data_IF_553953546708
#
_entry.id   IF_553953546708
#
_cell.length_a   1.000
_cell.length_b   1.000
_cell.length_c   1.000
_cell.angle_alpha   90.00
_cell.angle_beta   90.00
_cell.angle_gamma   90.00
#
_symmetry.space_group_name_H-M   'P 1'
#
loop_
_entity.id
_entity.type
_entity.pdbx_description
1 polymer ?
#
# COMPACT_ATOMS: atom_id res chain seq x y z
N UNK A 1 3.74 10.44 -18.25
CA UNK A 1 3.95 9.53 -16.79
C UNK A 1 5.34 9.32 -16.75
N UNK A 2 6.24 9.23 -15.23
CA UNK A 2 7.48 9.27 -15.27
C UNK A 2 7.89 7.40 -15.66
N UNK A 3 8.47 6.97 -16.63
CA UNK A 3 8.97 5.93 -17.31
C UNK A 3 9.94 5.11 -16.07
N UNK A 4 9.72 3.74 -15.98
CA UNK A 4 10.78 3.24 -14.95
C UNK A 4 11.44 2.08 -15.70
N UNK A 5 13.43 2.21 -15.11
CA UNK A 5 14.04 1.32 -15.82
C UNK A 5 14.66 0.09 -14.34
N UNK A 6 14.21 -0.88 -14.21
CA UNK A 6 14.94 -1.44 -13.35
C UNK A 6 15.71 -2.53 -13.90
N UNK A 7 17.33 -2.07 -12.97
CA UNK A 7 18.26 -3.14 -14.56
C UNK A 7 19.12 -3.53 -13.35
N UNK A 8 19.79 -4.32 -13.19
CA UNK A 8 20.79 -5.50 -12.81
C UNK A 8 21.43 -6.52 -13.24
N UNK A 9 22.85 -7.01 -12.64
CA UNK A 9 23.65 -8.25 -12.88
C UNK A 9 22.56 -9.37 -12.40
N UNK A 10 22.04 -9.79 -13.53
CA UNK A 10 21.27 -11.52 -13.49
C UNK A 10 19.67 -11.02 -13.57
N UNK A 11 19.47 -11.99 -13.09
CA UNK A 11 17.86 -12.16 -12.88
C UNK A 11 17.49 -11.25 -12.37
N UNK A 12 18.03 -10.34 -11.24
CA UNK A 12 17.25 -9.87 -9.86
C UNK A 12 16.63 -8.62 -10.33
N UNK A 13 16.40 -7.81 -11.54
CA UNK A 13 15.41 -6.80 -11.84
C UNK A 13 14.39 -7.41 -12.23
N UNK A 14 14.38 -8.64 -12.86
CA UNK A 14 13.47 -9.83 -13.60
C UNK A 14 12.21 -9.80 -12.13
N UNK A 15 13.57 -10.91 -11.39
CA UNK A 15 12.29 -10.98 -9.97
C UNK A 15 11.35 -10.09 -8.90
N UNK A 16 12.63 -8.71 -9.25
CA UNK A 16 11.86 -7.46 -8.50
C UNK A 16 10.65 -7.22 -9.37
N UNK A 17 10.68 -6.75 -10.60
CA UNK A 17 9.56 -6.64 -11.80
C UNK A 17 8.46 -7.62 -11.26
N UNK A 18 8.99 -8.92 -11.31
CA UNK A 18 7.99 -9.84 -10.89
C UNK A 18 6.81 -9.70 -9.27
N UNK A 19 7.89 -9.63 -8.41
CA UNK A 19 7.21 -9.19 -7.18
C UNK A 19 6.39 -7.59 -7.22
N UNK A 20 7.38 -6.99 -7.86
CA UNK A 20 6.28 -5.44 -8.21
C UNK A 20 4.49 -5.68 -8.82
N UNK A 21 4.81 -6.70 -9.46
CA UNK A 21 3.62 -6.78 -9.95
C UNK A 21 2.62 -7.58 -9.20
N UNK A 22 3.37 -8.51 -9.14
CA UNK A 22 2.30 -9.35 -7.98
C UNK A 22 1.87 -8.85 -6.35
N UNK A 23 2.56 -7.48 -6.10
CA UNK A 23 1.90 -6.84 -5.13
C UNK A 23 1.17 -5.39 -5.72
N UNK A 24 1.60 -4.65 -6.66
CA UNK A 24 1.13 -3.82 -6.83
C UNK A 24 0.15 -3.54 -8.17
N UNK A 25 0.19 -4.74 -9.04
CA UNK A 25 -0.35 -4.79 -10.19
C UNK A 25 0.79 -4.67 -11.35
N UNK A 26 0.40 -4.78 -12.80
CA UNK A 26 1.14 -5.08 -13.47
C UNK A 26 1.23 -3.25 -13.54
N UNK A 27 2.32 -2.74 -14.15
CA UNK A 27 2.34 -1.20 -14.33
C UNK A 27 3.11 -1.28 -15.84
N UNK A 28 2.14 -0.04 -16.45
CA UNK A 28 2.82 0.40 -17.53
C UNK A 28 3.79 1.27 -17.30
N UNK A 29 4.46 1.71 -18.64
CA UNK A 29 6.09 2.35 -18.74
C UNK A 29 7.37 1.64 -17.91
N UNK A 30 7.11 0.90 -17.74
CA UNK A 30 7.59 -0.26 -16.69
C UNK A 30 8.86 -1.34 -17.26
N UNK A 31 9.93 -1.27 -17.32
CA UNK A 31 10.77 -2.47 -18.14
C UNK A 31 11.65 -2.86 -17.01
N UNK A 32 12.56 -3.96 -17.50
CA UNK A 32 13.24 -4.44 -16.75
C UNK A 32 14.99 -4.86 -17.61
N UNK A 33 16.08 -4.64 -17.38
CA UNK A 33 16.81 -5.03 -17.82
C UNK A 33 18.06 -5.79 -16.93
N UNK A 34 18.10 -6.92 -17.71
CA UNK A 34 19.21 -7.87 -17.38
C UNK A 34 20.49 -7.50 -18.00
N UNK A 35 21.85 -7.99 -17.24
CA UNK A 35 23.10 -8.19 -17.56
C UNK A 35 23.42 -9.39 -17.55
N UNK A 36 23.34 -10.11 -18.58
CA UNK A 36 23.97 -11.65 -18.75
C UNK A 36 25.25 -11.63 -18.41
N UNK A 37 25.89 -13.48 -18.26
CA UNK A 37 27.43 -13.67 -18.24
C UNK A 37 27.80 -13.52 -19.58
N UNK A 38 27.38 -13.27 -20.43
CA UNK A 38 27.70 -13.41 -22.01
C UNK A 38 27.15 -12.25 -22.51
N UNK A 39 27.19 -10.92 -22.02
CA UNK A 39 26.93 -9.68 -22.09
C UNK A 39 27.68 -8.84 -21.34
N UNK A 40 27.81 -7.46 -22.50
CA UNK A 40 28.90 -6.89 -22.38
C UNK A 40 28.11 -5.25 -21.81
N UNK A 41 28.51 -4.26 -21.81
CA UNK A 41 28.31 -3.14 -21.65
C UNK A 41 27.33 -2.56 -23.09
N UNK A 42 27.87 -2.65 -24.20
CA UNK A 42 27.15 -1.95 -25.28
C UNK A 42 25.30 -2.78 -25.05
N UNK A 43 25.39 -3.87 -24.89
CA UNK A 43 24.28 -4.75 -24.89
C UNK A 43 23.09 -4.54 -23.84
N UNK A 44 23.90 -4.06 -22.83
CA UNK A 44 23.38 -3.35 -21.46
C UNK A 44 22.40 -2.06 -21.99
N UNK A 45 23.15 -1.49 -22.54
CA UNK A 45 23.04 0.22 -23.30
C UNK A 45 21.96 0.16 -24.24
N UNK A 46 21.91 -1.16 -25.29
CA UNK A 46 21.24 -1.14 -26.15
C UNK A 46 19.48 -1.81 -25.70
N UNK A 47 19.55 -1.93 -25.11
CA UNK A 47 18.64 -2.82 -24.07
C UNK A 47 18.04 -1.73 -23.51
N UNK A 48 18.53 -0.72 -22.40
CA UNK A 48 17.91 0.19 -21.80
C UNK A 48 17.14 1.48 -23.09
N UNK A 49 17.97 1.90 -24.07
CA UNK A 49 17.49 2.55 -25.06
C UNK A 49 16.15 2.34 -25.94
N UNK A 50 16.21 0.38 -25.95
CA UNK A 50 15.41 -0.39 -26.43
C UNK A 50 13.53 0.13 -25.93
N UNK A 51 13.74 -0.14 -24.43
CA UNK A 51 13.05 -0.63 -23.30
C UNK A 51 12.56 0.94 -23.24
N UNK A 52 12.92 2.07 -23.07
CA UNK A 52 12.47 3.51 -23.37
C UNK A 52 12.01 4.09 -24.31
N UNK A 53 12.39 3.61 -25.59
CA UNK A 53 11.80 3.51 -26.70
C UNK A 53 10.51 2.89 -27.01
N UNK A 54 9.99 2.19 -26.19
CA UNK A 54 8.70 1.64 -25.42
C UNK A 54 8.20 2.08 -24.75
N UNK A 55 8.32 3.20 -24.18
CA UNK A 55 7.21 3.88 -23.29
C UNK A 55 6.66 4.70 -24.05
N UNK A 56 5.52 5.33 -23.80
CA UNK A 56 4.11 5.85 -23.97
C UNK A 56 5.27 7.65 -24.84
N UNK A 57 6.16 8.08 -23.17
CA UNK A 57 6.67 8.98 -23.25
C UNK A 57 7.67 8.84 -22.32
N UNK A 58 9.24 9.56 -23.39
CA UNK A 58 10.69 9.36 -22.55
C UNK A 58 11.16 10.77 -21.89
N UNK A 59 10.69 11.44 -21.55
CA UNK A 59 10.94 12.61 -21.24
C UNK A 59 11.14 12.44 -19.80
N UNK A 60 10.98 11.80 -18.90
CA UNK A 60 11.15 11.60 -17.66
C UNK A 60 11.43 10.49 -17.44
N UNK A 61 12.32 9.92 -16.93
CA UNK A 61 12.77 8.41 -17.26
C UNK A 61 13.69 8.74 -15.28
N UNK A 62 13.68 7.46 -14.92
CA UNK A 62 13.96 6.97 -13.52
C UNK A 62 15.00 5.11 -13.51
N UNK A 63 15.60 5.71 -13.57
CA UNK A 63 16.57 4.14 -13.14
C UNK A 63 16.55 3.72 -12.07
N UNK A 64 15.97 2.80 -11.86
CA UNK A 64 16.32 2.08 -10.35
C UNK A 64 17.22 1.12 -10.80
N UNK A 65 18.52 0.60 -10.21
CA UNK A 65 20.07 0.16 -10.41
C UNK A 65 20.18 -0.80 -9.19
N UNK A 66 20.61 -2.13 -9.05
CA UNK A 66 20.78 -2.76 -8.37
C UNK A 66 22.68 -2.48 -7.26
N UNK A 67 23.18 -1.88 -8.20
CA UNK A 67 24.73 -1.60 -7.26
C UNK A 67 25.32 -0.62 -8.45
N UNK A 68 25.37 0.59 -7.35
CA UNK A 68 26.24 1.70 -7.50
C UNK A 68 28.00 0.97 -8.29
N UNK A 69 28.31 1.99 -9.45
CA UNK A 69 29.66 1.65 -9.99
C UNK A 69 29.85 0.18 -11.03
N UNK A 70 28.42 -0.65 -10.93
CA UNK A 70 28.06 -1.76 -11.56
C UNK A 70 27.83 -1.36 -13.24
N UNK A 71 27.77 -2.52 -13.73
CA UNK A 71 28.00 -2.40 -15.27
C UNK A 71 26.40 -1.67 -15.64
N UNK A 72 25.42 -2.40 -14.84
CA UNK A 72 24.05 -1.25 -15.56
C UNK A 72 23.90 -0.30 -14.85
N UNK A 73 24.36 0.49 -13.84
CA UNK A 73 24.62 1.63 -13.24
C UNK A 73 25.75 2.55 -13.97
N UNK A 74 26.58 2.21 -14.43
CA UNK A 74 27.21 2.94 -15.64
C UNK A 74 26.60 3.10 -17.16
N UNK A 75 25.89 2.21 -17.45
CA UNK A 75 24.90 2.62 -18.45
C UNK A 75 24.15 3.31 -18.50
N UNK A 76 23.26 3.18 -17.31
CA UNK A 76 22.35 3.73 -17.16
C UNK A 76 22.45 5.48 -16.87
N UNK A 77 24.01 5.70 -16.33
CA UNK A 77 24.39 6.53 -15.78
C UNK A 77 24.58 7.61 -17.00
N UNK A 78 25.37 7.01 -18.25
CA UNK A 78 26.11 7.30 -19.38
C UNK A 78 24.40 8.21 -20.08
N UNK A 79 23.64 7.43 -20.20
CA UNK A 79 21.98 7.93 -20.45
C UNK A 79 21.97 9.22 -19.74
N UNK A 80 21.71 9.03 -18.30
CA UNK A 80 21.51 9.98 -17.79
C UNK A 80 21.96 11.12 -18.04
N UNK A 81 23.42 11.42 -17.85
CA UNK A 81 24.32 12.31 -18.33
C UNK A 81 23.81 13.46 -19.89
N UNK A 82 23.34 12.78 -20.61
CA UNK A 82 22.38 13.05 -22.04
C UNK A 82 21.14 14.34 -21.50
N UNK A 83 20.37 13.35 -20.35
CA UNK A 83 19.30 13.71 -20.21
C UNK A 83 19.34 14.58 -18.57
N UNK A 84 20.60 14.89 -17.92
CA UNK A 84 20.52 15.28 -16.69
C UNK A 84 19.52 15.92 -15.68
N UNK A 85 18.63 17.13 -16.83
CA UNK A 85 17.63 18.14 -15.99
C UNK A 85 16.35 17.55 -15.79
N UNK A 86 16.19 16.06 -16.49
CA UNK A 86 14.74 15.03 -16.30
C UNK A 86 14.80 13.66 -15.76
N UNK A 87 15.92 13.30 -15.95
CA UNK A 87 16.17 11.59 -15.99
C UNK A 87 16.72 11.51 -14.53
N UNK A 88 16.94 10.68 -13.98
CA UNK A 88 17.08 10.32 -12.55
C UNK A 88 17.87 8.87 -12.00
N UNK A 89 18.64 8.35 -11.54
CA UNK A 89 19.82 7.10 -11.27
C UNK A 89 19.17 7.02 -9.39
N UNK A 90 18.45 5.92 -9.37
CA UNK A 90 18.99 5.59 -8.07
C UNK A 90 19.55 3.69 -7.73
N UNK A 91 20.41 4.00 -6.87
CA UNK A 91 21.43 2.44 -6.93
C UNK A 91 21.17 2.29 -5.58
N UNK A 92 21.21 0.59 -5.67
CA UNK A 92 20.75 -0.07 -4.22
C UNK A 92 19.35 -0.48 -4.32
N UNK A 93 18.79 -0.99 -5.37
CA UNK A 93 17.48 -1.38 -5.57
C UNK A 93 16.77 -2.66 -4.98
N UNK A 94 15.92 -2.56 -4.13
CA UNK A 94 15.42 -3.00 -3.17
C UNK A 94 13.86 -3.41 -3.32
N UNK A 95 12.91 -4.22 -2.98
CA UNK A 95 11.36 -3.84 -2.93
C UNK A 95 10.48 -3.03 -2.77
N UNK A 96 10.80 -2.61 -1.25
CA UNK A 96 9.82 -1.42 -0.70
C UNK A 96 10.38 -0.30 -1.60
N UNK A 97 11.74 0.25 -2.22
CA UNK A 97 11.57 1.20 -3.05
C UNK A 97 10.94 1.01 -4.46
N UNK A 98 10.90 -0.38 -4.57
CA UNK A 98 10.29 -0.23 -6.27
C UNK A 98 9.18 -0.16 -6.06
N UNK A 99 8.22 -0.24 -5.02
CA UNK A 99 6.77 -0.11 -5.05
C UNK A 99 6.92 0.80 -4.86
N UNK A 100 7.38 1.92 -4.16
CA UNK A 100 7.44 3.18 -3.91
C UNK A 100 7.26 3.67 -5.10
N UNK A 101 8.27 3.95 -5.71
CA UNK A 101 8.48 4.55 -7.23
C UNK A 101 7.17 4.22 -7.86
N UNK A 102 6.40 2.88 -8.02
CA UNK A 102 5.05 2.85 -8.82
C UNK A 102 4.47 3.69 -7.84
N UNK A 103 4.15 4.02 -6.83
CA UNK A 103 3.03 4.73 -5.92
C UNK A 103 3.45 6.04 -5.91
N UNK A 104 4.64 6.66 -6.15
CA UNK A 104 4.65 7.92 -6.77
C UNK A 104 4.49 8.50 -7.75
N UNK A 105 4.31 7.33 -8.81
CA UNK A 105 3.96 8.06 -10.24
C UNK A 105 2.34 8.52 -10.15
N UNK A 106 1.59 8.82 -9.14
CA UNK A 106 0.35 9.10 -9.38
C UNK A 106 0.03 10.41 -8.65
N UNK A 107 1.16 10.94 -7.78
CA UNK A 107 1.16 12.16 -7.70
C UNK A 107 2.85 13.27 -7.82
N UNK A 108 3.38 12.65 -8.60
CA UNK A 108 4.65 12.82 -8.95
C UNK A 108 4.85 12.61 -10.21
N UNK A 109 5.64 14.27 -10.85
CA UNK A 109 5.29 14.20 -12.28
C UNK A 109 6.68 14.15 -13.08
N UNK A 110 8.04 14.05 -12.02
CA UNK A 110 9.29 14.45 -12.93
C UNK A 110 10.17 12.90 -12.04
N UNK A 111 11.13 12.57 -12.86
CA UNK A 111 11.65 11.32 -12.22
C UNK A 111 12.53 12.19 -11.01
N UNK A 112 13.24 13.22 -11.29
CA UNK A 112 13.89 13.68 -9.95
C UNK A 112 13.34 13.68 -8.59
N UNK A 113 11.88 14.45 -8.42
CA UNK A 113 10.87 13.94 -7.82
C UNK A 113 10.85 12.86 -7.22
N UNK A 114 10.80 11.82 -7.48
CA UNK A 114 10.55 10.58 -7.18
C UNK A 114 11.90 9.78 -6.89
N UNK A 115 12.76 10.24 -7.55
CA UNK A 115 13.76 9.84 -6.93
C UNK A 115 14.66 10.03 -5.52
N UNK A 116 14.09 11.48 -5.07
CA UNK A 116 15.00 12.11 -3.82
C UNK A 116 13.88 11.52 -3.30
N UNK A 117 12.51 11.12 -3.19
CA UNK A 117 11.86 10.46 -2.33
C UNK A 117 11.35 9.25 -1.89
N UNK A 118 11.74 8.35 -3.28
CA UNK A 118 12.32 6.86 -2.45
C UNK A 118 13.37 6.57 -2.09
N UNK A 119 14.48 6.87 -2.06
CA UNK A 119 15.37 7.23 -0.80
C UNK A 119 14.94 7.05 0.50
N UNK A 120 13.81 7.44 1.45
CA UNK A 120 13.44 6.88 2.51
C UNK A 120 12.83 5.74 2.88
N UNK A 121 12.26 5.89 1.83
CA UNK A 121 11.37 4.32 2.05
C UNK A 121 12.44 3.13 1.74
N UNK A 122 13.68 3.20 0.77
CA UNK A 122 14.41 2.30 0.31
C UNK A 122 14.85 1.97 1.82
N UNK A 123 15.43 3.08 2.32
CA UNK A 123 16.57 2.71 3.84
C UNK A 123 15.30 2.39 4.69
N UNK A 124 14.37 2.83 4.82
CA UNK A 124 13.34 2.14 5.99
C UNK A 124 13.06 0.98 6.19
N UNK A 125 13.00 0.61 5.16
CA UNK A 125 12.79 -0.86 4.09
C UNK A 125 13.66 -2.07 4.64
N UNK A 126 14.75 -1.01 5.28
CA UNK A 126 16.05 -1.83 5.64
C UNK A 126 16.15 -2.55 6.84
N UNK A 127 15.04 -3.32 7.57
CA UNK A 127 15.30 -3.68 8.99
C UNK A 127 15.79 -4.98 9.60
N UNK A 128 16.37 -5.00 10.72
CA UNK A 128 17.07 -6.03 11.49
C UNK A 128 16.21 -6.47 12.44
N UNK A 129 15.99 -7.71 12.94
CA UNK A 129 15.29 -9.29 13.93
C UNK A 129 16.73 -9.13 14.55
N UNK A 130 17.18 -9.03 15.78
CA UNK A 130 15.79 -8.54 16.75
C UNK A 130 16.13 -6.86 16.64
N UNK A 131 15.33 -6.11 17.02
CA UNK A 131 15.58 -4.48 16.88
C UNK A 131 16.40 -4.11 17.00
N UNK A 132 17.11 -4.63 18.61
CA UNK A 132 18.06 -4.30 19.11
C UNK A 132 19.67 -3.91 18.49
N UNK A 133 20.10 -5.02 17.18
CA UNK A 133 20.27 -4.79 16.39
C UNK A 133 20.64 -4.24 15.31
N UNK A 134 19.28 -3.02 15.38
CA UNK A 134 19.01 -1.71 14.34
C UNK A 134 20.50 -0.79 15.07
N UNK A 135 20.88 -0.35 13.78
CA UNK A 135 21.96 0.67 13.88
C UNK A 135 21.17 2.30 14.68
N UNK A 136 21.97 2.81 15.71
CA UNK A 136 21.13 3.72 16.43
C UNK A 136 21.26 4.76 15.46
N UNK A 137 19.88 5.30 14.72
CA UNK A 137 19.80 6.38 13.87
C UNK A 137 19.83 7.70 14.79
N UNK A 138 20.47 8.73 14.02
CA UNK A 138 20.49 9.74 15.45
C UNK A 138 18.90 10.19 15.10
N UNK A 139 18.37 10.78 16.04
CA UNK A 139 16.80 11.17 15.73
C UNK A 139 16.62 12.26 15.00
N UNK A 140 15.84 11.70 13.41
CA UNK A 140 15.15 12.80 12.93
C UNK A 140 14.55 13.80 13.36
N UNK A 141 14.76 15.02 13.44
CA UNK A 141 13.69 15.76 14.62
C UNK A 141 12.28 15.69 14.02
N UNK A 142 11.39 14.68 14.90
CA UNK A 142 10.33 14.70 14.89
C UNK A 142 9.36 15.70 14.84
N UNK A 143 8.71 16.11 13.14
CA UNK A 143 8.42 17.98 12.94
C UNK A 143 7.38 17.65 14.35
N UNK A 144 7.66 18.63 15.11
CA UNK A 144 6.94 18.80 16.61
C UNK A 144 5.25 19.34 16.01
N UNK A 145 4.62 18.12 15.92
CA UNK A 145 3.27 18.47 16.09
C UNK A 145 2.86 19.11 16.97
N UNK A 146 2.88 20.20 17.26
CA UNK A 146 1.92 21.62 18.23
C UNK A 146 0.62 20.68 18.34
N UNK A 147 -0.09 19.87 18.98
CA UNK A 147 -1.43 19.17 19.84
C UNK A 147 -1.26 19.10 21.02
N UNK A 148 -2.12 19.44 21.96
CA UNK A 148 -2.43 19.97 23.84
C UNK A 148 -2.20 18.64 23.68
N UNK A 149 -0.95 17.99 24.85
CA UNK A 149 -0.51 16.71 25.50
C UNK A 149 -1.77 16.05 26.52
N UNK A 150 -2.65 17.25 26.80
CA UNK A 150 -3.92 17.04 28.02
C UNK A 150 -4.79 16.10 27.29
N UNK A 151 -5.37 15.20 27.72
CA UNK A 151 -6.69 14.53 27.75
C UNK A 151 -8.02 15.65 27.49
N UNK A 152 -8.85 15.33 26.26
CA UNK A 152 -9.93 16.49 25.76
C UNK A 152 -10.67 16.02 26.75
N UNK A 153 -11.24 17.23 27.64
CA UNK A 153 -12.67 16.68 28.67
C UNK A 153 -13.43 15.98 28.05
N UNK A 154 -14.16 15.36 28.72
CA UNK A 154 -15.27 14.47 28.30
C UNK A 154 -16.21 15.39 28.11
N UNK A 155 -17.46 15.67 26.99
CA UNK A 155 -18.20 16.05 26.49
C UNK A 155 -17.68 17.41 25.45
N UNK A 156 -16.73 17.78 25.33
CA UNK A 156 -16.31 18.44 24.55
C UNK A 156 -16.23 18.22 22.77
N UNK A 157 -16.82 19.26 22.04
CA UNK A 157 -17.18 19.12 20.94
C UNK A 157 -15.85 19.69 20.03
N UNK A 158 -15.63 18.98 19.22
CA UNK A 158 -14.42 19.75 18.39
C UNK A 158 -15.20 19.44 16.89
N UNK A 159 -14.69 20.91 16.00
CA UNK A 159 -15.36 20.48 14.74
C UNK A 159 -16.37 20.49 15.02
N UNK A 160 -17.12 19.90 13.76
CA UNK A 160 -18.89 19.34 13.70
C UNK A 160 -19.03 18.24 14.67
N UNK A 161 -17.98 17.76 15.30
CA UNK A 161 -18.26 16.43 16.62
C UNK A 161 -18.23 15.34 15.92
N UNK A 162 -18.66 15.22 14.59
CA UNK A 162 -18.45 13.69 13.98
C UNK A 162 -16.95 13.67 13.26
N UNK A 163 -16.57 12.31 13.62
CA UNK A 163 -15.34 11.71 12.72
C UNK A 163 -16.03 11.28 11.32
N UNK A 164 -14.91 11.43 10.79
CA UNK A 164 -14.95 11.71 9.27
C UNK A 164 -13.78 10.70 8.45
N UNK A 165 -15.28 9.69 8.17
CA UNK A 165 -14.86 8.48 7.36
C UNK A 165 -13.99 8.21 5.87
N UNK A 166 -12.81 8.78 5.54
CA UNK A 166 -12.77 9.16 4.25
C UNK A 166 -12.23 7.70 3.30
N UNK A 167 -12.03 6.78 4.25
CA UNK A 167 -11.99 5.09 3.64
C UNK A 167 -12.33 4.27 4.27
N UNK A 168 -12.85 2.76 3.97
CA UNK A 168 -12.88 1.70 4.73
C UNK A 168 -12.97 0.49 3.98
N UNK A 169 -11.58 -0.03 4.81
CA UNK A 169 -10.81 -1.49 3.82
C UNK A 169 -11.13 -2.44 4.39
N UNK A 170 -11.54 -3.34 3.58
CA UNK A 170 -11.31 -4.91 4.19
C UNK A 170 -10.19 -5.37 3.91
N UNK A 171 -8.88 -5.51 4.83
CA UNK A 171 -7.84 -6.50 3.97
C UNK A 171 -7.09 -7.44 5.08
N UNK A 172 -7.29 -8.89 4.84
CA UNK A 172 -6.78 -9.86 6.25
C UNK A 172 -5.11 -8.88 6.26
N UNK A 173 -4.51 -8.76 5.96
CA UNK A 173 -3.19 -8.30 6.79
C UNK A 173 -3.23 -6.97 6.71
N UNK A 174 -4.10 -5.98 7.37
CA UNK A 174 -4.57 -4.80 7.84
C UNK A 174 -3.33 -3.56 7.07
N UNK A 175 -2.74 -3.15 8.04
CA UNK A 175 -1.51 -2.19 7.66
C UNK A 175 -0.20 -2.72 7.19
N UNK A 176 -0.33 -3.13 5.80
CA UNK A 176 1.23 -3.81 5.51
C UNK A 176 1.83 -2.80 3.91
N UNK A 177 3.01 -2.94 3.83
CA UNK A 177 3.41 -2.39 2.74
C UNK A 177 3.10 -1.18 1.76
N UNK A 178 3.28 -1.16 0.46
CA UNK A 178 2.89 0.09 0.48
C UNK A 178 1.47 0.37 -0.16
N UNK A 179 0.92 -0.90 -0.39
CA UNK A 179 -0.65 -1.01 -0.53
C UNK A 179 -1.62 -0.23 0.45
N UNK A 180 -1.31 0.14 1.87
CA UNK A 180 -1.90 0.83 2.69
C UNK A 180 -0.80 2.55 2.76
N UNK A 181 0.26 2.85 1.96
CA UNK A 181 1.12 3.59 2.29
C UNK A 181 0.26 4.29 0.42
N UNK A 182 -0.17 3.54 -0.36
CA UNK A 182 -1.06 4.19 -1.85
C UNK A 182 -2.50 4.60 -1.14
N UNK A 183 -2.92 3.54 -0.95
CA UNK A 183 -4.05 4.18 -0.52
C UNK A 183 -4.51 5.42 0.98
N UNK A 184 -3.34 5.42 2.14
CA UNK A 184 -3.03 6.73 2.43
C UNK A 184 -3.02 7.98 1.91
N UNK A 185 -1.80 8.22 0.74
CA UNK A 185 -1.67 9.11 -0.24
C UNK A 185 -3.01 9.35 -0.64
N UNK A 186 -4.04 8.65 -1.50
CA UNK A 186 -4.87 8.71 -2.49
C UNK A 186 -6.11 9.35 -1.46
N UNK A 187 -5.84 8.84 0.04
CA UNK A 187 -7.85 9.27 0.62
C UNK A 187 -6.99 10.60 1.69
N UNK A 188 -5.42 10.75 1.89
CA UNK A 188 -5.19 11.61 2.95
C UNK A 188 -6.11 11.66 4.16
N UNK A 189 -5.56 10.59 4.75
CA UNK A 189 -6.08 10.45 6.10
C UNK A 189 -5.49 11.16 7.35
N UNK A 190 -5.32 11.78 8.39
CA UNK A 190 -5.13 11.89 9.41
C UNK A 190 -4.94 10.70 10.48
N UNK A 191 -5.50 10.13 10.71
CA UNK A 191 -5.76 8.69 11.26
C UNK A 191 -6.11 7.52 10.98
N UNK A 192 -4.83 6.65 11.29
CA UNK A 192 -6.33 4.82 10.54
C UNK A 192 -5.80 3.98 12.02
N UNK A 193 -7.20 3.60 11.62
CA UNK A 193 -7.43 2.56 12.94
C UNK A 193 -8.11 1.30 12.28
N UNK A 194 -7.48 0.44 13.08
CA UNK A 194 -7.61 -0.90 12.25
C UNK A 194 -8.22 -1.16 13.55
N UNK A 195 -10.04 -2.30 12.73
CA UNK A 195 -10.81 -2.04 14.31
C UNK A 195 -10.84 -3.33 14.02
N UNK A 196 -10.36 -4.31 14.42
CA UNK A 196 -10.38 -5.57 15.53
C UNK A 196 -10.32 -6.74 17.10
N UNK A 197 -11.04 -6.72 17.52
CA UNK A 197 -10.60 -7.84 18.40
C UNK A 197 -9.84 -8.74 18.85
N UNK A 198 -9.31 -9.49 17.92
CA UNK A 198 -8.32 -10.10 17.60
C UNK A 198 -7.04 -9.40 17.65
N UNK A 199 -6.55 -8.64 16.89
CA UNK A 199 -5.35 -7.46 16.79
C UNK A 199 -5.04 -6.71 18.33
N UNK A 200 -6.72 -6.47 18.58
CA UNK A 200 -6.70 -5.39 19.84
C UNK A 200 -5.84 -6.39 21.01
N UNK A 201 -5.93 -7.63 21.51
CA UNK A 201 -5.46 -8.40 22.42
C UNK A 201 -3.94 -9.12 22.09
N UNK A 202 -3.47 -8.53 20.67
CA UNK A 202 -2.42 -9.18 20.19
C UNK A 202 -1.61 -7.95 20.34
N UNK A 203 -0.09 -7.78 21.47
CA UNK A 203 0.95 -6.38 21.64
C UNK A 203 1.72 -6.89 20.62
N UNK A 204 2.37 -7.68 20.12
CA UNK A 204 2.93 -7.77 19.14
C UNK A 204 2.54 -7.41 17.60
N UNK A 205 0.96 -7.76 17.05
CA UNK A 205 0.45 -7.24 16.00
C UNK A 205 0.21 -5.94 15.89
N UNK A 206 0.04 -5.03 17.07
CA UNK A 206 -0.67 -3.83 17.35
C UNK A 206 0.65 -2.86 17.71
N UNK A 207 1.69 -3.19 17.89
CA UNK A 207 2.84 -2.75 17.58
C UNK A 207 3.67 -2.45 16.07
N UNK A 208 3.50 -3.85 15.47
CA UNK A 208 3.82 -3.76 14.19
C UNK A 208 2.66 -2.97 13.27
N UNK A 209 1.58 -2.66 13.77
CA UNK A 209 0.79 -1.95 13.04
C UNK A 209 1.07 -0.32 13.61
N UNK A 210 1.28 -0.07 14.64
CA UNK A 210 1.58 1.27 14.58
C UNK A 210 2.87 1.25 13.96
N UNK A 211 3.74 0.78 13.91
CA UNK A 211 5.52 0.58 13.07
C UNK A 211 4.81 0.92 11.89
N UNK A 212 4.24 0.57 10.91
CA UNK A 212 4.08 0.52 9.76
C UNK A 212 2.96 1.86 8.98
N UNK A 213 2.72 2.69 10.53
CA UNK A 213 2.18 3.88 10.28
C UNK A 213 2.66 4.73 8.77
N UNK A 214 2.51 5.25 7.88
CA UNK A 214 3.36 6.55 7.34
C UNK A 214 3.51 7.44 7.76
N UNK A 215 4.12 7.83 7.79
CA UNK A 215 4.47 9.41 7.84
C UNK A 215 3.38 10.61 8.15
N UNK A 216 3.90 10.77 9.07
CA UNK A 216 2.60 11.96 9.34
C UNK A 216 0.84 11.27 9.54
N UNK A 217 0.99 10.51 9.80
CA UNK A 217 -0.50 9.74 10.28
C UNK A 217 0.27 9.20 11.22
N UNK A 218 -1.29 9.16 12.65
CA UNK A 218 -1.39 8.11 13.38
C UNK A 218 -1.90 6.63 13.33
N UNK A 219 -1.49 5.81 13.13
CA UNK A 219 -2.41 4.25 13.17
C UNK A 219 -2.29 4.33 14.64
N UNK A 220 -3.82 3.14 14.79
CA UNK A 220 -4.02 2.65 16.39
C UNK A 220 -5.14 1.26 15.97
N UNK A 221 -5.17 0.35 16.72
CA UNK A 221 -5.98 -0.23 17.05
C UNK A 221 -6.75 -0.59 17.55
N UNK A 222 -8.05 -0.96 17.83
CA UNK A 222 -9.19 -1.03 18.70
C UNK A 222 -10.27 -1.81 17.97
N UNK A 223 -10.87 -2.61 19.49
CA UNK A 223 -11.68 -3.26 19.43
C UNK A 223 -13.26 -3.07 18.89
N UNK A 224 -13.90 -3.55 18.09
CA UNK A 224 -15.13 -3.57 17.47
C UNK A 224 -16.02 -2.21 18.23
N UNK A 225 -16.41 -2.42 19.62
CA UNK A 225 -17.43 -1.86 20.39
C UNK A 225 -16.71 -0.57 20.61
N UNK A 226 -15.27 -0.58 20.43
CA UNK A 226 -14.77 0.40 21.21
C UNK A 226 -14.40 1.95 19.83
N UNK A 227 -14.76 1.19 18.52
CA UNK A 227 -15.03 1.88 17.36
C UNK A 227 -16.24 2.73 17.44
N UNK A 228 -17.53 2.03 17.81
CA UNK A 228 -18.74 1.96 18.55
C UNK A 228 -18.70 3.38 19.00
N UNK A 229 -17.66 3.24 20.00
CA UNK A 229 -18.09 4.50 21.12
C UNK A 229 -17.40 5.25 20.87
N UNK A 230 -16.23 5.44 19.90
CA UNK A 230 -15.95 6.66 19.01
C UNK A 230 -16.38 7.17 17.88
N UNK A 231 -17.05 6.62 17.19
CA UNK A 231 -18.29 7.20 16.19
C UNK A 231 -19.17 8.05 17.03
N UNK A 232 -19.34 8.20 18.47
CA UNK A 232 -20.53 8.77 18.86
C UNK A 232 -19.19 9.95 19.65
N UNK A 233 -18.49 9.97 19.90
CA UNK A 233 -17.96 10.63 20.27
C UNK A 233 -17.52 11.94 19.96
N UNK A 234 -17.97 13.51 20.16
CA UNK A 234 -18.09 14.52 19.39
C UNK A 234 -16.00 15.09 19.89
N UNK A 235 -15.41 14.41 20.30
CA UNK A 235 -13.97 14.89 20.73
C UNK A 235 -13.73 14.52 19.05
N UNK A 236 -14.18 13.91 18.33
CA UNK A 236 -13.50 13.32 17.22
C UNK A 236 -13.59 13.90 15.84
N UNK A 237 -14.43 15.44 15.96
CA UNK A 237 -14.65 16.10 14.67
C UNK A 237 -13.94 16.52 13.74
N UNK A 238 -11.88 16.86 14.40
CA UNK A 238 -11.09 16.84 12.86
C UNK A 238 -10.39 15.60 12.71
N UNK A 239 -11.14 14.44 13.12
CA UNK A 239 -10.29 13.17 12.70
C UNK A 239 -10.83 12.65 11.17
N UNK A 240 -9.77 12.68 10.42
CA UNK A 240 -10.29 12.23 8.63
C UNK A 240 -9.64 10.38 9.01
N UNK A 241 -10.40 9.45 9.23
CA UNK A 241 -10.18 8.44 9.90
C UNK A 241 -10.49 7.43 8.54
N UNK A 242 -9.10 6.83 8.06
CA UNK A 242 -9.49 5.68 7.39
C UNK A 242 -9.30 3.91 8.40
N UNK A 243 -9.88 3.80 8.13
CA UNK A 243 -10.87 2.41 8.74
C UNK A 243 -10.38 1.11 8.27
N UNK A 244 -9.73 0.17 9.18
CA UNK A 244 -9.21 -0.92 8.37
C UNK A 244 -9.64 -1.96 9.01
N UNK A 245 -10.65 -3.32 8.37
CA UNK A 245 -11.08 -4.42 8.82
C UNK A 245 -10.05 -5.69 8.16
N UNK A 246 -9.92 -6.35 9.50
CA UNK A 246 -9.74 -7.98 9.14
C UNK A 246 -10.40 -8.76 8.46
N UNK A 247 -11.87 -8.45 8.46
CA UNK A 247 -12.68 -9.50 7.74
C UNK A 247 -14.27 -8.68 7.20
N UNK A 248 -15.10 -8.97 6.74
CA UNK A 248 -16.56 -8.70 6.63
C UNK A 248 -17.31 -8.52 7.74
N UNK A 249 -17.38 -9.39 8.70
CA UNK A 249 -17.86 -9.68 9.80
C UNK A 249 -17.48 -8.38 10.79
N UNK A 250 -16.01 -8.29 10.62
CA UNK A 250 -15.44 -6.92 11.56
C UNK A 250 -16.72 -5.87 11.17
N UNK A 251 -16.43 -5.51 9.99
CA UNK A 251 -17.14 -4.47 9.39
C UNK A 251 -18.12 -4.53 9.04
N UNK A 252 -19.30 -5.38 9.27
CA UNK A 252 -20.82 -5.13 9.24
C UNK A 252 -20.94 -5.32 10.95
N UNK A 253 -20.42 -5.84 12.13
CA UNK A 253 -20.43 -5.76 13.06
C UNK A 253 -20.55 -4.25 13.69
N UNK A 254 -19.40 -3.17 12.90
CA UNK A 254 -19.08 -1.74 13.01
C UNK A 254 -20.42 -0.83 12.59
N UNK A 255 -20.84 -2.01 11.14
CA UNK A 255 -21.88 -1.07 10.61
C UNK A 255 -23.30 -0.92 11.70
N UNK A 256 -23.70 -2.13 11.81
CA UNK A 256 -24.44 -2.12 12.71
C UNK A 256 -24.56 -1.62 14.17
N UNK A 257 -23.13 -1.42 14.43
CA UNK A 257 -22.83 -0.31 16.00
C UNK A 257 -23.43 1.23 15.32
N UNK A 258 -23.41 1.47 14.70
CA UNK A 258 -23.80 3.11 14.21
C UNK A 258 -22.52 3.66 13.55
N UNK A 259 -21.65 2.68 13.32
CA UNK A 259 -20.21 3.28 12.43
C UNK A 259 -20.82 3.84 10.82
N UNK A 260 -20.85 5.07 10.33
CA UNK A 260 -21.42 5.01 9.05
C UNK A 260 -20.61 5.06 7.90
N UNK A 261 -20.30 3.67 7.46
CA UNK A 261 -19.71 3.71 6.42
C UNK A 261 -20.61 3.40 5.25
N UNK A 262 -20.46 3.91 4.29
CA UNK A 262 -21.98 4.16 3.36
C UNK A 262 -20.85 3.17 2.15
N UNK A 263 -19.28 3.31 1.65
CA UNK A 263 -18.36 2.42 0.67
C UNK A 263 -17.81 1.89 1.61
N UNK A 264 -17.49 0.45 1.38
CA UNK A 264 -16.41 -0.34 1.97
C UNK A 264 -15.64 -0.92 0.44
N UNK A 265 -14.32 -0.74 0.53
CA UNK A 265 -13.06 -1.33 -0.38
C UNK A 265 -12.82 -2.90 0.24
N UNK A 266 -12.55 -3.68 -0.81
CA UNK A 266 -12.36 -5.06 -0.63
C UNK A 266 -11.39 -5.63 -1.89
N UNK A 267 -10.34 -5.38 -0.52
CA UNK A 267 -8.93 -5.03 -0.91
C UNK A 267 -8.04 -6.88 -0.77
N UNK A 268 -8.12 -7.61 0.19
CA UNK A 268 -7.78 -8.96 -0.05
C UNK A 268 -8.22 -9.65 1.21
N UNK A 269 -9.00 -10.51 1.07
CA UNK A 269 -9.31 -11.96 2.00
C UNK A 269 -8.64 -13.06 1.61
N UNK A 270 -7.43 -13.35 2.43
CA UNK A 270 -6.52 -14.49 2.51
C UNK A 270 -7.24 -15.74 2.94
N UNK A 271 -6.89 -16.69 2.17
CA UNK A 271 -7.53 -18.59 1.99
C UNK A 271 -7.08 -18.79 3.31
N UNK A 272 -7.78 -19.39 3.77
CA UNK A 272 -7.83 -20.47 4.90
C UNK A 272 -8.79 -21.26 4.78
N UNK A 273 -8.72 -22.44 5.89
CA UNK A 273 -9.28 -24.08 5.28
C UNK A 273 -10.83 -23.41 5.66
N UNK A 274 -11.28 -23.79 4.66
CA UNK A 274 -13.21 -23.71 4.23
C UNK A 274 -13.42 -22.84 3.46
N UNK A 275 -12.61 -21.82 3.15
CA UNK A 275 -12.54 -20.88 2.05
C UNK A 275 -12.66 -21.40 0.82
N UNK A 276 -12.84 -20.69 -0.59
CA UNK A 276 -12.78 -21.00 -1.93
C UNK A 276 -11.76 -19.67 -2.08
N UNK A 277 -11.31 -20.07 -3.37
CA UNK A 277 -10.63 -18.71 -4.12
C UNK A 277 -11.39 -18.34 -5.16
N UNK A 278 -11.74 -17.00 -5.12
CA UNK A 278 -13.26 -16.12 -6.04
C UNK A 278 -11.97 -16.00 -6.92
N UNK A 279 -10.94 -15.07 -6.76
CA UNK A 279 -9.99 -14.78 -7.60
C UNK A 279 -8.24 -14.90 -6.70
N UNK A 280 -7.51 -14.28 -7.25
CA UNK A 280 -6.12 -14.36 -7.11
C UNK A 280 -5.76 -13.67 -5.27
N UNK A 281 -6.42 -13.04 -4.52
CA UNK A 281 -6.92 -11.79 -3.88
C UNK A 281 -7.63 -11.93 -2.15
N UNK A 282 -8.78 -13.01 -3.21
CA UNK A 282 -10.25 -12.91 -2.39
C UNK A 282 -10.58 -14.29 -2.51
N UNK A 283 -10.08 -14.62 -1.13
CA UNK A 283 -10.89 -16.13 -0.79
C UNK A 283 -12.65 -16.27 0.23
N UNK A 284 -12.88 -16.47 -0.01
CA UNK A 284 -14.37 -16.70 1.08
C UNK A 284 -15.10 -17.98 1.21
N UNK A 285 -15.56 -18.06 2.44
CA UNK A 285 -16.92 -19.10 2.77
C UNK A 285 -18.01 -18.44 2.77
N UNK A 286 -18.87 -19.50 2.72
CA UNK A 286 -20.55 -18.98 3.08
C UNK A 286 -20.75 -18.15 4.19
N UNK A 287 -19.76 -17.80 4.93
CA UNK A 287 -20.43 -17.18 6.37
C UNK A 287 -19.94 -15.19 5.81
N UNK A 288 -18.74 -15.54 4.66
CA UNK A 288 -18.21 -13.86 4.16
C UNK A 288 -19.06 -13.60 2.81
N UNK A 289 -19.75 -14.50 2.23
CA UNK A 289 -20.62 -14.45 1.02
C UNK A 289 -22.09 -14.05 2.12
N UNK A 290 -22.94 -14.69 2.77
CA UNK A 290 -23.54 -13.64 3.45
C UNK A 290 -23.66 -12.88 4.34
N UNK A 291 -22.49 -12.18 4.90
CA UNK A 291 -21.74 -11.03 5.64
C UNK A 291 -22.11 -10.07 4.00
N UNK A 292 -21.58 -10.32 3.30
CA UNK A 292 -21.65 -9.26 2.22
C UNK A 292 -22.57 -9.03 1.50
N UNK A 293 -23.96 -9.78 1.36
CA UNK A 293 -25.61 -9.91 0.83
C UNK A 293 -25.87 -8.93 1.89
N UNK A 294 -25.47 -9.54 3.26
CA UNK A 294 -26.35 -8.45 4.55
C UNK A 294 -25.58 -7.05 4.54
N UNK A 295 -24.65 -6.66 4.20
CA UNK A 295 -23.89 -5.03 3.94
C UNK A 295 -24.43 -4.64 2.66
N UNK A 296 -24.58 -5.34 2.08
CA UNK A 296 -25.92 -4.87 0.79
C UNK A 296 -26.68 -4.39 1.00
N UNK A 297 -27.57 -5.45 1.96
CA UNK A 297 -28.97 -4.43 2.08
C UNK A 297 -29.27 -3.73 3.07
N UNK A 298 -28.03 -3.83 4.24
CA UNK A 298 -27.77 -2.50 4.70
C UNK A 298 -27.26 -1.25 3.75
N UNK A 299 -27.15 -0.65 2.50
CA UNK A 299 -27.13 -0.35 1.35
C UNK A 299 -25.79 0.22 1.24
N UNK A 300 -24.49 -0.98 1.55
CA UNK A 300 -23.17 -0.37 1.45
C UNK A 300 -23.20 -0.39 0.19
N UNK A 301 -21.76 -0.04 -0.24
CA UNK A 301 -21.60 0.10 -1.73
C UNK A 301 -20.11 -0.79 -1.69
N UNK A 302 -19.85 -1.11 -2.49
CA UNK A 302 -18.38 -1.75 -2.59
C UNK A 302 -17.15 -1.39 -3.66
N UNK A 303 -16.22 -1.35 -3.38
CA UNK A 303 -15.14 -1.23 -4.65
C UNK A 303 -14.45 -2.30 -4.36
N UNK A 304 -14.06 -2.62 -5.28
CA UNK A 304 -13.35 -4.25 -5.09
C UNK A 304 -11.64 -4.24 -5.93
N UNK A 305 -10.98 -3.40 -5.25
CA UNK A 305 -9.60 -3.31 -5.98
C UNK A 305 -8.42 -3.38 -4.68
N UNK A 306 -7.68 -3.65 -5.36
CA UNK A 306 -6.21 -3.83 -3.97
C UNK A 306 -5.55 -2.54 -4.23
N UNK A 307 -5.31 -1.99 -5.14
CA UNK A 307 -4.46 -0.65 -5.00
C UNK A 307 -5.84 0.23 -5.78
N UNK A 308 -5.09 1.94 -5.59
CA UNK A 308 -5.75 2.65 -6.09
C UNK A 308 -6.28 3.15 -7.22
N UNK A 309 -4.98 2.65 -7.99
CA UNK A 309 -4.90 2.14 -9.61
C UNK A 309 -5.21 1.16 -10.19
N UNK A 310 -5.93 0.70 -9.65
CA UNK A 310 -6.18 -1.13 -10.41
C UNK A 310 -7.72 -0.35 -10.78
N UNK A 311 -8.59 -1.03 -11.68
CA UNK A 311 -9.39 -0.88 -11.90
C UNK A 311 -10.54 -2.00 -11.16
N UNK A 312 -11.74 -1.67 -10.86
CA UNK A 312 -12.47 -2.40 -9.66
C UNK A 312 -13.03 -3.33 -10.45
N UNK A 313 -13.19 -4.27 -9.61
CA UNK A 313 -14.09 -5.50 -10.12
C UNK A 313 -15.55 -5.19 -9.47
N UNK A 314 -16.40 -6.47 -10.20
CA UNK A 314 -17.61 -6.39 -9.80
C UNK A 314 -17.76 -7.33 -8.94
N UNK A 315 -18.30 -6.43 -7.91
CA UNK A 315 -18.77 -7.82 -6.59
C UNK A 315 -20.17 -8.52 -6.48
N UNK A 316 -20.88 -8.55 -7.59
CA UNK A 316 -21.89 -9.54 -7.43
C UNK A 316 -21.57 -10.90 -8.15
N UNK A 317 -21.04 -10.27 -9.25
CA UNK A 317 -20.05 -11.77 -10.08
C UNK A 317 -18.88 -12.35 -9.19
N UNK A 318 -18.42 -11.82 -8.03
CA UNK A 318 -17.88 -12.52 -7.34
C UNK A 318 -18.71 -12.95 -6.44
N UNK A 319 -19.61 -12.90 -5.70
CA UNK A 319 -20.21 -13.31 -4.61
C UNK A 319 -20.73 -14.14 -5.45
N UNK A 320 -21.44 -14.44 -6.58
CA UNK A 320 -22.05 -15.55 -7.34
C UNK A 320 -20.72 -16.58 -7.65
N UNK A 321 -19.81 -16.35 -8.14
CA UNK A 321 -18.83 -17.46 -8.29
C UNK A 321 -18.88 -17.90 -6.75
N UNK A 322 -18.52 -17.02 -5.98
CA UNK A 322 -17.99 -17.71 -4.75
C UNK A 322 -19.35 -18.15 -4.09
N UNK A 323 -20.28 -18.34 -4.23
CA UNK A 323 -21.14 -19.42 -3.93
C UNK A 323 -21.40 -20.59 -4.91
N UNK A 324 -20.79 -20.47 -6.57
CA UNK A 324 -20.85 -21.52 -7.00
C UNK A 324 -19.84 -22.49 -6.63
N UNK A 325 -18.61 -21.56 -6.39
CA UNK A 325 -17.15 -22.71 -5.81
C UNK A 325 -17.60 -23.46 -4.51
N UNK A 326 -18.44 -22.66 -3.60
CA UNK A 326 -18.49 -23.61 -2.38
C UNK A 326 -19.36 -24.60 -2.28
N UNK A 327 -20.45 -24.07 -3.52
CA UNK A 327 -21.62 -25.31 -3.26
C UNK A 327 -20.98 -26.36 -3.93
N UNK A 328 -19.93 -26.42 -4.93
CA UNK A 328 -19.00 -27.29 -4.98
C UNK A 328 -17.88 -28.53 -4.22
N UNK A 329 -17.61 -27.29 -3.70
CA UNK A 329 -17.00 -28.11 -2.40
C UNK A 329 -17.80 -28.60 -1.17
N UNK A 330 -18.89 -28.77 -1.28
CA UNK A 330 -19.55 -29.43 0.12
C UNK A 330 -19.73 -30.70 -0.89
#
# INVERSE_FOLDING_TARGET
MVGIILASHGGFADGIYQSGEMIFGKQENVAHVILKPDEGPDDVRAKMEKAIASFDDDEEVLFLVDLWGGTPFNQANNLVEQHKDKWAIVAGMNLPMVIEAYASRFSMNTAHEIAAHIIETAKEGVKVMPESLQPNEAPKQAAAGNQPTGAIPEGTVIGDGKIKYVFARIDTRLLHGQVATGWTKAMNPNRIIVVSDNVAKDNLRKNMIAQAAPSGVKANTVPIKKMIEVAKDPRFGNTKAMLLFETPQDALAAIKGGVDIKELNVGSMAYSNGKVNVNQVLAMDQKDIDTFKELKELGVKFDVRKVPSSSPENMDSLLKKAQDLVNESK
#
